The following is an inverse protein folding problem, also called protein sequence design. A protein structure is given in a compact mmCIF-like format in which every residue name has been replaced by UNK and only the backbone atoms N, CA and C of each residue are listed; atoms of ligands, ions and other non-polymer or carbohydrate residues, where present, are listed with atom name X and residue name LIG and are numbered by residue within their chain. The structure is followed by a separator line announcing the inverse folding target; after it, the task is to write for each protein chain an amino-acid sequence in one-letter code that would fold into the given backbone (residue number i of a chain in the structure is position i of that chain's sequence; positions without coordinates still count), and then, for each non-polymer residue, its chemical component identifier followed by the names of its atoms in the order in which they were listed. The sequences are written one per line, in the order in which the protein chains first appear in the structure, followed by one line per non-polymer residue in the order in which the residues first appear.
data_IF_325519211601
#
_entry.id   IF_325519211601
#
_cell.length_a   1.000
_cell.length_b   1.000
_cell.length_c   1.000
_cell.angle_alpha   90.00
_cell.angle_beta   90.00
_cell.angle_gamma   90.00
#
_symmetry.space_group_name_H-M   'P 1'
#
loop_
_entity.id
_entity.type
_entity.pdbx_description
1 polymer ?
#
# COMPACT_ATOMS: atom_id res chain seq x y z
N UNK A 1 49.48 -6.91 -3.82
CA UNK A 1 48.81 -6.16 -5.15
C UNK A 1 47.23 -7.05 -4.91
N UNK A 2 46.55 -6.44 -4.68
CA UNK A 2 44.83 -6.88 -4.59
C UNK A 2 44.69 -6.62 -6.01
N UNK A 3 43.78 -7.56 -6.11
CA UNK A 3 42.87 -7.70 -7.16
C UNK A 3 41.38 -7.80 -6.68
N UNK A 4 40.63 -6.81 -6.73
CA UNK A 4 39.46 -6.50 -6.39
C UNK A 4 38.86 -7.10 -7.82
N UNK A 5 37.40 -8.39 -7.22
CA UNK A 5 36.85 -8.37 -8.40
C UNK A 5 35.39 -8.21 -7.65
N UNK A 6 34.90 -7.71 -8.68
CA UNK A 6 32.85 -6.79 -8.14
C UNK A 6 32.50 -7.83 -8.10
N UNK A 7 31.32 -7.45 -6.76
CA UNK A 7 30.36 -8.21 -6.48
C UNK A 7 29.63 -7.60 -6.97
N UNK A 8 28.50 -8.26 -8.45
CA UNK A 8 27.71 -7.71 -8.96
C UNK A 8 26.24 -8.15 -7.89
N UNK A 9 26.14 -7.35 -7.21
CA UNK A 9 24.62 -7.71 -6.25
C UNK A 9 23.60 -7.30 -6.95
N UNK A 10 23.01 -8.39 -8.08
CA UNK A 10 21.49 -8.25 -8.39
C UNK A 10 20.74 -8.09 -7.12
N UNK A 11 19.64 -6.95 -6.99
CA UNK A 11 18.88 -7.17 -5.93
C UNK A 11 18.47 -8.93 -5.90
N UNK A 12 18.32 -9.24 -4.56
CA UNK A 12 17.21 -10.36 -4.53
C UNK A 12 16.20 -10.27 -4.59
N UNK A 13 15.78 -11.36 -6.04
CA UNK A 13 14.56 -11.38 -5.99
C UNK A 13 13.62 -11.73 -4.96
N UNK A 14 12.10 -11.36 -4.67
CA UNK A 14 11.36 -11.78 -3.59
C UNK A 14 11.39 -13.77 -3.78
N UNK A 15 11.79 -14.28 -2.79
CA UNK A 15 11.57 -15.21 -2.73
C UNK A 15 10.16 -15.53 -2.87
N UNK A 16 9.06 -16.66 -3.48
CA UNK A 16 7.68 -16.58 -2.75
C UNK A 16 7.53 -17.75 -1.59
N UNK A 17 8.01 -16.45 -0.70
CA UNK A 17 7.29 -17.22 1.34
C UNK A 17 7.06 -16.14 1.89
N UNK A 18 5.97 -16.01 2.35
CA UNK A 18 5.40 -14.93 3.51
C UNK A 18 5.48 -13.67 2.93
N UNK A 19 3.76 -13.16 2.17
CA UNK A 19 3.77 -11.89 1.63
C UNK A 19 3.55 -10.71 2.85
N UNK A 20 3.18 -11.62 4.21
CA UNK A 20 2.85 -10.56 5.13
C UNK A 20 4.33 -9.54 5.60
N UNK A 21 5.37 -10.74 5.32
CA UNK A 21 6.34 -10.12 6.29
C UNK A 21 6.97 -9.52 4.85
N UNK A 22 6.56 -9.42 3.37
CA UNK A 22 7.08 -8.87 1.81
C UNK A 22 6.56 -7.61 2.18
N UNK A 23 5.54 -7.42 2.56
CA UNK A 23 4.29 -5.97 2.66
C UNK A 23 5.41 -5.29 3.95
N UNK A 24 5.43 -5.84 5.29
CA UNK A 24 5.99 -5.47 6.09
C UNK A 24 7.27 -4.91 5.64
N UNK A 25 8.33 -5.57 5.45
CA UNK A 25 9.42 -4.72 4.99
C UNK A 25 9.32 -3.48 3.92
N UNK A 26 8.39 -3.68 3.21
CA UNK A 26 7.85 -2.20 2.40
C UNK A 26 7.30 -1.59 2.72
N UNK A 27 6.54 -1.72 3.60
CA UNK A 27 5.90 -0.38 4.02
C UNK A 27 6.93 0.23 5.45
N UNK A 28 7.73 -0.73 6.13
CA UNK A 28 8.78 -0.29 7.04
C UNK A 28 8.96 1.53 7.42
N UNK A 29 8.74 2.16 8.09
CA UNK A 29 8.73 3.73 7.68
C UNK A 29 8.12 4.53 6.63
N UNK A 30 7.23 3.92 5.86
CA UNK A 30 6.61 4.66 5.02
C UNK A 30 5.14 5.33 5.30
N UNK A 31 5.00 6.27 5.00
CA UNK A 31 4.03 7.99 5.95
C UNK A 31 2.97 8.14 4.62
N UNK A 32 1.82 8.16 4.39
CA UNK A 32 0.83 8.76 3.55
C UNK A 32 0.90 10.01 4.27
N UNK A 33 0.72 11.22 3.42
CA UNK A 33 1.21 12.61 3.63
C UNK A 33 -0.15 13.13 3.33
N UNK A 34 -1.16 13.58 4.56
CA UNK A 34 -2.42 14.48 4.37
C UNK A 34 -2.03 15.57 4.85
N UNK A 35 -3.43 16.13 5.71
CA UNK A 35 -2.93 17.23 7.04
C UNK A 35 -2.18 16.84 7.81
N UNK A 36 -2.00 15.27 7.95
CA UNK A 36 -1.18 14.67 9.27
C UNK A 36 -0.42 13.68 8.49
N UNK A 37 0.76 13.23 9.13
CA UNK A 37 1.44 12.13 8.40
C UNK A 37 0.59 10.52 9.28
N UNK A 38 0.31 9.38 8.29
CA UNK A 38 0.27 8.14 9.22
C UNK A 38 0.77 7.18 8.50
N UNK A 39 0.97 5.90 9.03
CA UNK A 39 2.16 5.19 8.63
C UNK A 39 1.17 4.00 7.29
N UNK A 40 1.82 3.99 6.13
CA UNK A 40 1.04 2.63 6.34
C UNK A 40 1.36 1.28 6.47
N UNK A 41 -0.21 0.86 6.78
CA UNK A 41 0.03 -0.40 7.60
C UNK A 41 -0.22 -1.73 7.05
N UNK A 42 1.07 -2.47 6.72
CA UNK A 42 0.78 -3.62 5.72
C UNK A 42 -0.62 -4.95 6.07
N UNK A 43 -1.42 -5.36 6.18
CA UNK A 43 -2.40 -6.62 6.39
C UNK A 43 -2.19 -7.87 5.48
N UNK A 44 -2.84 -8.54 6.32
CA UNK A 44 -3.03 -10.23 5.48
C UNK A 44 -4.47 -10.97 6.15
N UNK A 45 -5.50 -10.90 5.92
CA UNK A 45 -6.49 -11.45 6.64
C UNK A 45 -7.80 -12.77 5.81
N UNK A 46 -8.23 -13.97 6.62
CA UNK A 46 -8.98 -14.18 6.17
C UNK A 46 -10.46 -13.94 6.60
N UNK A 47 -10.79 -13.07 7.70
CA UNK A 47 -12.04 -12.56 7.77
C UNK A 47 -12.57 -11.58 6.92
N UNK A 48 -11.54 -11.52 5.69
CA UNK A 48 -12.55 -10.86 4.09
C UNK A 48 -12.98 -11.89 3.40
N UNK A 49 -13.45 -12.23 3.16
CA UNK A 49 -14.01 -13.29 2.05
C UNK A 49 -14.34 -12.90 0.32
N UNK A 50 -14.46 -11.79 0.37
CA UNK A 50 -14.89 -10.92 -0.76
C UNK A 50 -14.23 -9.59 -0.64
N UNK A 51 -14.06 -9.14 -1.99
CA UNK A 51 -13.53 -7.97 -1.16
C UNK A 51 -15.17 -7.08 -2.38
N UNK A 52 -15.60 -6.75 -1.26
CA UNK A 52 -16.61 -6.32 -1.34
C UNK A 52 -17.05 -5.06 -0.68
N UNK A 53 -17.60 -3.83 -0.91
CA UNK A 53 -18.06 -2.62 0.04
C UNK A 53 -18.44 -2.95 1.24
N UNK A 54 -19.29 -3.90 1.54
CA UNK A 54 -20.25 -4.20 2.65
C UNK A 54 -18.64 -4.76 3.64
N UNK A 55 -17.95 -5.74 2.81
CA UNK A 55 -17.01 -6.51 3.92
C UNK A 55 -15.71 -5.69 3.95
N UNK A 56 -15.45 -4.15 3.52
CA UNK A 56 -14.44 -3.70 3.71
C UNK A 56 -15.00 -2.36 4.80
N UNK A 57 -16.43 -2.14 4.99
CA UNK A 57 -16.64 -1.17 5.72
C UNK A 57 -16.87 -1.84 7.47
N UNK A 58 -17.06 -3.45 7.21
CA UNK A 58 -17.02 -4.02 8.17
C UNK A 58 -15.58 -4.65 8.94
N UNK A 59 -14.87 -4.75 7.70
CA UNK A 59 -13.16 -4.80 8.39
C UNK A 59 -12.72 -3.33 8.81
N UNK A 60 -13.39 -2.37 8.27
CA UNK A 60 -13.06 -0.78 8.59
C UNK A 60 -13.46 -0.35 10.41
N UNK A 61 -14.79 -1.40 11.30
CA UNK A 61 -15.20 -1.17 11.78
C UNK A 61 -16.08 0.66 12.00
N UNK A 62 -16.11 0.63 10.57
CA UNK A 62 -17.16 1.82 10.46
C UNK A 62 -18.65 1.61 10.44
N UNK A 63 -19.36 2.48 10.62
CA UNK A 63 -21.28 1.91 10.38
C UNK A 63 -21.42 1.91 9.38
N UNK A 64 -22.40 0.92 9.18
CA UNK A 64 -23.01 0.82 7.76
C UNK A 64 -23.60 2.30 6.76
N UNK A 65 -23.93 3.00 7.79
CA UNK A 65 -24.29 4.39 7.22
C UNK A 65 -23.16 5.41 6.78
N UNK A 66 -21.79 4.63 6.98
CA UNK A 66 -20.29 5.63 7.14
C UNK A 66 -20.21 6.01 5.13
N UNK A 67 -20.07 6.80 4.57
CA UNK A 67 -19.54 7.48 3.13
C UNK A 67 -18.16 6.57 3.17
N UNK A 68 -18.31 5.25 1.65
CA UNK A 68 -17.48 5.08 1.40
C UNK A 68 -17.51 4.91 -0.27
N UNK A 69 -15.94 5.34 -0.64
CA UNK A 69 -15.79 5.38 -1.70
C UNK A 69 -14.94 4.32 -2.24
N UNK A 70 -14.68 4.40 -3.40
CA UNK A 70 -13.94 3.03 -4.11
C UNK A 70 -13.14 4.21 -5.04
N UNK A 71 -12.17 3.56 -5.42
CA UNK A 71 -11.04 4.24 -6.09
C UNK A 71 -9.96 3.63 -6.92
N UNK A 72 -9.66 3.39 -8.03
CA UNK A 72 -9.02 3.02 -8.92
C UNK A 72 -7.61 3.15 -8.20
N UNK A 73 -7.02 2.00 -8.44
CA UNK A 73 -5.23 1.87 -7.72
C UNK A 73 -4.50 3.06 -8.35
N UNK A 74 -4.40 2.72 -9.84
CA UNK A 74 -3.82 3.27 -10.59
C UNK A 74 -4.05 4.98 -10.13
N UNK A 75 -4.60 5.40 -10.19
CA UNK A 75 -5.43 6.72 -9.15
C UNK A 75 -4.55 7.19 -8.56
N UNK A 76 -4.83 6.27 -7.15
CA UNK A 76 -4.16 6.34 -5.59
C UNK A 76 -2.63 6.50 -5.97
N UNK A 77 -2.26 5.39 -6.76
CA UNK A 77 -0.70 5.69 -6.61
C UNK A 77 0.25 6.76 -7.48
N UNK A 78 -1.05 7.39 -8.71
CA UNK A 78 -0.76 8.38 -9.42
C UNK A 78 -0.42 9.58 -8.67
N UNK A 79 -1.17 9.77 -7.64
CA UNK A 79 -0.79 10.98 -6.41
C UNK A 79 0.72 11.14 -5.65
N UNK A 80 0.59 9.46 -5.26
CA UNK A 80 1.68 9.01 -4.26
C UNK A 80 3.22 9.01 -4.88
N UNK A 81 3.02 8.65 -6.63
CA UNK A 81 4.31 8.20 -7.15
C UNK A 81 4.90 9.56 -8.14
N UNK A 82 4.24 10.84 -8.42
CA UNK A 82 3.94 11.87 -9.19
C UNK A 82 5.40 12.55 -8.84
N UNK A 83 6.07 12.61 -9.04
CA UNK A 83 7.37 13.69 -8.67
C UNK A 83 6.89 15.27 -9.39
N UNK A 84 7.37 15.91 -8.72
CA UNK A 84 7.39 17.19 -8.79
C UNK A 84 8.63 18.15 -8.56
N UNK A 85 8.55 18.98 -9.58
CA UNK A 85 10.20 19.72 -10.10
C UNK A 85 10.25 20.38 -8.66
N UNK A 86 9.99 20.66 -8.36
CA UNK A 86 10.03 21.60 -6.65
C UNK A 86 10.41 20.60 -5.43
N UNK A 87 10.06 18.54 -5.59
CA UNK A 87 10.57 17.91 -4.60
C UNK A 87 12.01 17.90 -4.21
N UNK A 88 11.87 17.97 -2.78
CA UNK A 88 13.35 17.87 -2.23
C UNK A 88 13.58 16.23 -2.61
N UNK A 89 14.84 15.93 -2.05
CA UNK A 89 15.52 14.72 -1.72
C UNK A 89 14.48 13.61 -0.96
N UNK A 90 14.18 14.39 -0.18
CA UNK A 90 12.70 13.55 0.40
C UNK A 90 12.01 12.54 -0.19
N UNK A 91 10.93 13.61 -0.65
CA UNK A 91 10.02 13.70 -1.45
C UNK A 91 10.21 12.68 -2.45
N UNK A 92 11.10 12.66 -2.85
CA UNK A 92 11.65 11.68 -4.14
C UNK A 92 12.13 10.75 -3.79
N UNK A 93 12.30 10.30 -2.81
CA UNK A 93 13.09 9.27 -1.89
C UNK A 93 11.39 8.70 -1.69
N UNK A 94 10.62 8.82 -0.94
CA UNK A 94 9.47 8.77 -0.56
C UNK A 94 8.69 8.68 -2.00
N UNK A 95 8.20 9.15 -2.90
CA UNK A 95 7.95 8.78 -4.37
C UNK A 95 8.31 7.41 -4.90
N UNK A 96 9.32 7.35 -5.06
CA UNK A 96 10.30 6.44 -5.14
C UNK A 96 9.92 5.07 -4.61
N UNK A 97 9.64 5.16 -2.94
CA UNK A 97 9.13 4.01 -2.18
C UNK A 97 7.88 3.62 -2.36
N UNK A 98 6.61 4.66 -2.46
CA UNK A 98 5.48 4.04 -3.12
C UNK A 98 5.60 3.72 -4.34
N UNK A 99 6.49 4.28 -5.32
CA UNK A 99 6.43 2.84 -6.28
C UNK A 99 6.96 1.72 -6.52
N UNK A 100 7.91 1.41 -5.84
CA UNK A 100 8.24 0.15 -5.23
C UNK A 100 7.01 -0.73 -5.02
N UNK A 101 6.46 0.00 -3.73
CA UNK A 101 5.30 -0.59 -3.20
C UNK A 101 3.98 -1.14 -4.10
N UNK A 102 4.03 -0.45 -5.08
CA UNK A 102 2.91 0.05 -6.09
C UNK A 102 3.06 -1.57 -6.97
N UNK A 103 4.74 -1.23 -7.73
CA UNK A 103 4.89 -2.50 -7.80
C UNK A 103 4.66 -3.92 -7.82
N UNK A 104 5.53 -4.43 -6.16
CA UNK A 104 4.94 -5.06 -5.44
C UNK A 104 3.90 -5.42 -5.14
N UNK A 105 2.75 -4.99 -4.56
CA UNK A 105 1.15 -5.03 -4.72
C UNK A 105 0.87 -5.75 -5.92
N UNK A 106 0.73 -4.94 -7.00
CA UNK A 106 1.00 -5.80 -8.50
C UNK A 106 0.88 -6.27 -8.65
N UNK A 107 2.29 -7.37 -8.31
CA UNK A 107 2.81 -8.38 -8.78
C UNK A 107 2.32 -9.12 -8.06
N UNK A 108 2.35 -9.42 -6.63
CA UNK A 108 1.72 -10.21 -5.78
C UNK A 108 0.13 -10.14 -5.58
N UNK A 109 -0.58 -9.08 -5.56
CA UNK A 109 -2.05 -9.14 -5.75
C UNK A 109 -2.69 -9.39 -7.02
N UNK A 110 -4.05 -9.69 -7.40
CA UNK A 110 -5.27 -9.69 -8.08
C UNK A 110 -6.22 -9.34 -7.61
N UNK A 111 -7.15 -8.12 -8.03
CA UNK A 111 -8.26 -7.63 -8.39
C UNK A 111 -7.95 -6.31 -7.39
N UNK A 112 -6.84 -5.86 -7.19
CA UNK A 112 -6.97 -4.86 -6.25
C UNK A 112 -7.89 -3.60 -6.36
N UNK A 113 -8.51 -3.06 -5.22
CA UNK A 113 -9.34 -2.36 -5.09
C UNK A 113 -8.97 -1.13 -3.93
N UNK A 114 -9.15 0.00 -4.59
CA UNK A 114 -8.90 0.92 -3.11
C UNK A 114 -9.79 1.68 -2.58
N UNK A 115 -10.31 1.33 -1.33
CA UNK A 115 -11.58 1.76 -0.32
C UNK A 115 -11.35 3.43 0.34
N UNK A 116 -12.21 4.62 0.49
CA UNK A 116 -11.52 5.20 1.31
C UNK A 116 -12.89 5.44 2.08
N UNK A 117 -12.87 4.55 3.12
CA UNK A 117 -14.40 5.22 4.05
C UNK A 117 -14.15 6.27 5.33
N UNK A 118 -15.15 6.89 5.59
CA UNK A 118 -15.33 8.48 5.84
C UNK A 118 -15.29 9.63 5.13
N UNK A 119 -15.60 10.62 5.88
CA UNK A 119 -15.27 12.30 5.18
C UNK A 119 -13.80 12.89 5.74
N UNK A 120 -14.22 12.81 6.71
CA UNK A 120 -13.00 14.03 7.71
C UNK A 120 -11.85 13.17 7.98
N UNK A 121 -12.02 12.43 8.80
CA UNK A 121 -10.78 11.06 8.86
C UNK A 121 -11.14 9.89 8.16
N UNK A 122 -10.87 9.48 6.90
CA UNK A 122 -10.57 8.87 5.97
C UNK A 122 -9.81 7.48 6.35
N UNK A 123 -10.32 6.64 6.35
CA UNK A 123 -9.87 5.21 6.78
C UNK A 123 -9.53 4.19 4.83
N UNK A 124 -8.12 4.23 4.39
CA UNK A 124 -7.74 4.04 3.22
C UNK A 124 -7.30 2.75 3.16
N UNK A 125 -8.23 1.77 2.84
CA UNK A 125 -8.11 0.14 2.62
C UNK A 125 -7.80 -0.16 1.40
N UNK A 126 -6.64 -0.50 0.83
CA UNK A 126 -6.26 -1.24 -0.64
C UNK A 126 -5.76 -2.69 -0.33
N UNK A 127 -7.23 -3.69 -1.07
CA UNK A 127 -6.64 -4.87 -0.79
C UNK A 127 -6.98 -5.87 -2.19
N UNK A 128 -6.23 -6.81 -2.28
CA UNK A 128 -5.99 -7.70 -3.16
C UNK A 128 -6.07 -8.92 -2.91
N UNK A 129 -6.64 -10.11 -3.67
CA UNK A 129 -5.47 -11.37 -3.42
C UNK A 129 -4.68 -11.71 -3.71
N UNK A 130 -3.88 -12.36 -2.62
CA UNK A 130 -2.67 -13.21 -3.02
C UNK A 130 -2.59 -14.07 -3.61
N UNK A 131 -1.74 -15.21 -3.83
CA UNK A 131 -1.51 -16.07 -4.75
C UNK A 131 -2.29 -17.64 -3.75
N UNK A 132 -2.20 -17.33 -2.29
CA UNK A 132 -3.24 -18.06 -1.29
C UNK A 132 -4.51 -17.89 -1.66
N UNK A 133 -4.96 -16.87 -2.04
CA UNK A 133 -6.34 -16.80 -2.17
C UNK A 133 -6.73 -15.89 -0.92
N UNK A 134 -6.04 -15.64 0.04
CA UNK A 134 -6.40 -14.61 1.27
C UNK A 134 -6.41 -13.27 0.83
N UNK A 135 -6.86 -12.53 1.33
CA UNK A 135 -7.05 -11.19 1.42
C UNK A 135 -5.95 -10.17 1.71
N UNK A 136 -5.24 -9.41 1.24
CA UNK A 136 -4.02 -9.03 1.71
C UNK A 136 -3.47 -7.27 0.84
N UNK A 137 -3.05 -6.91 1.62
CA UNK A 137 -3.02 -4.87 0.94
C UNK A 137 -2.00 -4.24 2.02
N UNK A 138 -2.94 -2.73 2.22
CA UNK A 138 -2.43 -1.89 3.02
C UNK A 138 -3.08 -0.79 3.15
N UNK A 139 -3.26 -0.80 4.79
CA UNK A 139 -4.30 0.25 4.98
C UNK A 139 -3.47 1.80 5.68
N UNK A 140 -4.19 2.64 5.44
CA UNK A 140 -3.35 4.14 6.04
C UNK A 140 -4.91 4.86 6.30
N UNK A 141 -4.52 6.39 7.09
CA UNK A 141 -5.38 6.87 7.54
C UNK A 141 -5.10 8.29 6.70
N UNK A 142 -6.20 8.95 5.82
CA UNK A 142 -5.87 10.75 5.67
C UNK A 142 -6.84 11.19 6.66
N UNK A 143 -6.55 12.28 6.33
CA UNK A 143 -7.06 13.33 7.56
C UNK A 143 -7.62 14.43 6.29
N UNK A 144 -9.04 15.12 6.27
CA UNK A 144 -9.05 16.01 4.79
C UNK A 144 -10.13 16.67 5.39
N UNK A 145 -10.01 18.06 5.30
CA UNK A 145 -10.72 19.54 6.47
C UNK A 145 -11.37 20.21 4.77
#
# INVERSE_FOLDING_TARGET
MIKKNQKNSTPPSPTPGDIANTLSNACEGLYYVSETDAEIVPFVTDEIKDISRESILQYSGANSSSNIEIVEQATFFTKLTQMKDWFGPADIARAERFLRLQQLLLSQLTGIKVYRVGTVRIDIILAGHDKSGNVAGIRTIAVET
#
